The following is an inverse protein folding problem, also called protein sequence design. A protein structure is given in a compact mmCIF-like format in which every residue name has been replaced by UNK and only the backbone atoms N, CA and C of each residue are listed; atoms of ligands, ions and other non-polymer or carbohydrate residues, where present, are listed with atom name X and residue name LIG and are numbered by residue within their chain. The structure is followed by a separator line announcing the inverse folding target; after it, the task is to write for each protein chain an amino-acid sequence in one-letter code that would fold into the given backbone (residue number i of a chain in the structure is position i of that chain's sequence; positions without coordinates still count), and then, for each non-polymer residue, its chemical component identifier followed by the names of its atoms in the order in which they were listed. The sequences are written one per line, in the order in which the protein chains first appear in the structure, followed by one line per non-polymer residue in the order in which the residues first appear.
data_IF_904829636105
#
_entry.id   IF_904829636105
#
_cell.length_a   1.000
_cell.length_b   1.000
_cell.length_c   1.000
_cell.angle_alpha   90.00
_cell.angle_beta   90.00
_cell.angle_gamma   90.00
#
_symmetry.space_group_name_H-M   'P 1'
#
loop_
_entity.id
_entity.type
_entity.pdbx_description
1 polymer ?
#
# COMPACT_ATOMS: atom_id res chain seq x y z
N UNK A 1 -2.54 31.00 5.83
CA UNK A 1 -3.01 29.44 7.13
C UNK A 1 -2.44 28.61 6.00
N UNK A 2 -2.23 27.60 7.18
CA UNK A 2 -1.91 25.76 6.25
C UNK A 2 -2.60 25.01 7.35
N UNK A 3 -3.31 24.12 6.50
CA UNK A 3 -4.28 23.00 6.90
C UNK A 3 -3.66 21.84 6.61
N UNK A 4 -3.46 20.92 7.88
CA UNK A 4 -2.77 19.57 7.28
C UNK A 4 -4.04 18.95 8.12
N UNK A 5 -4.81 17.70 7.97
CA UNK A 5 -5.40 16.49 7.81
C UNK A 5 -4.76 15.18 7.57
N UNK A 6 -4.45 14.28 8.69
CA UNK A 6 -4.11 12.85 7.99
C UNK A 6 -2.48 12.70 7.94
N UNK A 7 -2.18 11.66 7.23
CA UNK A 7 -0.74 11.24 6.92
C UNK A 7 -0.55 11.88 5.55
N UNK A 8 1.03 12.35 5.20
CA UNK A 8 1.34 13.03 4.11
C UNK A 8 2.81 12.98 4.40
N UNK A 9 3.22 12.58 3.08
CA UNK A 9 4.88 12.46 2.51
C UNK A 9 5.04 13.52 1.94
N UNK A 10 6.59 13.91 2.61
CA UNK A 10 7.25 15.08 2.31
C UNK A 10 8.59 15.08 1.39
N UNK A 11 8.75 13.97 1.62
CA UNK A 11 10.40 13.84 0.83
C UNK A 11 10.28 12.66 -0.14
N UNK A 12 11.64 12.19 -1.57
CA UNK A 12 11.78 11.17 -1.90
C UNK A 12 10.35 11.01 -3.32
N UNK A 13 10.70 10.21 -4.02
CA UNK A 13 10.21 9.43 -4.80
C UNK A 13 8.85 9.52 -4.71
N UNK A 14 8.23 8.72 -3.56
CA UNK A 14 6.88 8.57 -3.49
C UNK A 14 6.19 10.11 -3.28
N UNK A 15 7.15 11.59 -3.53
CA UNK A 15 5.95 12.81 -3.49
C UNK A 15 5.39 12.79 -4.69
N UNK A 16 5.94 11.86 -5.79
CA UNK A 16 5.95 12.50 -7.45
C UNK A 16 4.32 11.37 -7.69
N UNK A 17 4.81 10.45 -6.45
CA UNK A 17 3.83 9.30 -7.56
C UNK A 17 2.66 9.05 -6.56
N UNK A 18 2.10 9.58 -5.57
CA UNK A 18 1.57 9.39 -4.44
C UNK A 18 1.03 11.51 -4.49
N UNK A 19 1.17 12.16 -4.58
CA UNK A 19 0.99 13.52 -3.88
C UNK A 19 0.15 14.15 -5.20
N UNK A 20 -0.67 14.47 -5.43
CA UNK A 20 -1.26 15.15 -6.68
C UNK A 20 -1.69 16.92 -6.08
N UNK A 21 -1.15 18.15 -6.71
CA UNK A 21 -0.39 18.88 -6.04
C UNK A 21 -1.24 20.40 -6.87
N UNK A 22 -2.12 21.02 -6.57
CA UNK A 22 -2.89 22.12 -7.77
C UNK A 22 -2.69 23.27 -7.02
N UNK A 23 -2.28 24.66 -7.85
CA UNK A 23 -2.16 25.78 -6.99
C UNK A 23 -3.32 26.79 -8.05
N UNK A 24 -4.08 26.82 -7.81
CA UNK A 24 -5.02 28.06 -7.95
C UNK A 24 -4.64 29.65 -7.33
N UNK A 25 -5.45 30.55 -8.13
CA UNK A 25 -5.54 32.23 -7.21
C UNK A 25 -6.93 32.28 -7.63
N UNK A 26 -7.97 33.36 -6.27
CA UNK A 26 -9.04 33.83 -6.47
C UNK A 26 -8.44 35.13 -6.46
N UNK A 27 -9.29 36.35 -7.15
CA UNK A 27 -9.43 37.59 -7.12
C UNK A 27 -10.55 37.82 -6.20
N UNK A 28 -10.07 38.74 -5.20
CA UNK A 28 -10.54 39.00 -4.25
C UNK A 28 -11.05 41.05 -4.55
N UNK A 29 -11.90 41.54 -3.97
CA UNK A 29 -11.87 42.96 -4.06
C UNK A 29 -10.87 43.56 -3.46
N UNK A 30 -10.01 43.25 -2.38
CA UNK A 30 -9.14 43.43 -1.26
C UNK A 30 -7.44 43.35 -2.13
N UNK A 31 -7.72 42.41 -3.26
CA UNK A 31 -6.49 41.46 -4.16
C UNK A 31 -6.57 40.11 -4.24
N UNK A 32 -5.48 39.43 -4.42
CA UNK A 32 -5.25 38.00 -5.04
C UNK A 32 -5.05 36.93 -3.70
N UNK A 33 -6.27 36.12 -3.90
CA UNK A 33 -5.58 34.88 -2.37
C UNK A 33 -5.08 33.63 -3.38
N UNK A 34 -3.93 33.24 -3.17
CA UNK A 34 -3.30 32.10 -3.50
C UNK A 34 -3.64 30.62 -2.83
N UNK A 35 -4.13 29.69 -3.56
CA UNK A 35 -4.73 28.72 -2.98
C UNK A 35 -3.99 27.33 -3.39
N UNK A 36 -3.28 26.76 -1.92
CA UNK A 36 -2.65 25.56 -2.85
C UNK A 36 -2.96 24.39 -1.73
N UNK A 37 -3.50 23.35 -2.59
CA UNK A 37 -3.50 21.63 -1.95
C UNK A 37 -2.75 20.95 -2.55
N UNK A 38 -2.95 20.01 -1.65
CA UNK A 38 -1.71 18.85 -1.86
C UNK A 38 -2.91 17.56 -0.96
N UNK A 39 -3.17 17.03 -1.84
CA UNK A 39 -4.07 15.20 -1.85
C UNK A 39 -3.02 13.94 -2.21
N UNK A 40 -2.51 13.61 -1.06
CA UNK A 40 -2.14 11.98 -0.89
C UNK A 40 -3.05 11.14 -1.09
N UNK A 41 -2.90 10.36 -2.69
CA UNK A 41 -3.62 9.28 -3.54
C UNK A 41 -3.55 8.01 -1.95
N UNK A 42 -4.43 7.43 -2.47
CA UNK A 42 -4.05 5.85 -1.72
C UNK A 42 -4.18 5.03 -3.21
N UNK A 43 -3.04 3.64 -2.38
CA UNK A 43 -2.12 3.19 -3.51
C UNK A 43 -3.04 1.65 -3.90
N UNK A 44 -4.13 1.53 -2.61
CA UNK A 44 -4.96 0.84 -2.95
C UNK A 44 -6.08 0.21 -3.69
N UNK A 45 -6.44 1.11 -4.07
CA UNK A 45 -8.20 1.51 -4.63
C UNK A 45 -7.93 2.01 -6.05
N UNK A 46 -6.78 2.30 -6.58
CA UNK A 46 -6.95 3.14 -7.72
C UNK A 46 -6.08 2.13 -8.85
N UNK A 47 -5.09 1.04 -8.67
CA UNK A 47 -4.86 0.17 -9.68
C UNK A 47 -2.87 0.55 -9.89
N UNK A 48 -2.43 1.44 -8.84
CA UNK A 48 -1.06 2.32 -9.21
C UNK A 48 -0.43 0.75 -8.17
N UNK A 49 -0.01 0.00 -9.10
CA UNK A 49 1.01 -0.98 -9.07
C UNK A 49 2.31 -1.33 -7.95
N UNK A 50 2.73 -0.24 -7.32
CA UNK A 50 3.68 0.15 -6.59
C UNK A 50 3.49 0.54 -5.31
N UNK A 51 2.99 -0.61 -3.83
CA UNK A 51 3.34 -0.07 -2.70
C UNK A 51 4.17 1.12 -1.91
N UNK A 52 4.05 1.93 -1.36
CA UNK A 52 5.46 2.55 -0.52
C UNK A 52 5.92 1.28 -0.08
N UNK A 53 7.09 2.33 -0.18
CA UNK A 53 8.88 1.35 0.14
C UNK A 53 8.75 0.29 1.63
N UNK A 54 7.95 1.58 2.20
CA UNK A 54 7.73 0.68 3.77
C UNK A 54 6.68 0.08 4.26
N UNK A 55 5.93 -0.04 3.53
CA UNK A 55 5.07 -0.93 3.99
C UNK A 55 4.79 -1.99 3.71
N UNK A 56 5.26 -3.03 4.18
CA UNK A 56 5.65 -4.28 4.32
C UNK A 56 3.79 -5.01 4.57
N UNK A 57 3.28 -5.74 3.55
CA UNK A 57 1.88 -6.57 4.06
C UNK A 57 2.45 -7.95 4.90
N UNK A 58 2.29 -8.65 5.69
CA UNK A 58 2.40 -10.03 6.16
C UNK A 58 1.09 -10.50 6.08
N UNK A 59 1.11 -11.49 5.17
CA UNK A 59 0.18 -12.87 4.46
C UNK A 59 0.34 -13.38 6.24
N UNK A 60 -0.86 -14.16 6.46
CA UNK A 60 -1.31 -15.27 7.45
C UNK A 60 -0.61 -16.30 7.24
N UNK A 61 0.19 -17.43 8.22
CA UNK A 61 0.20 -18.80 7.46
C UNK A 61 -0.76 -19.18 7.25
N UNK A 62 -0.83 -20.03 5.55
CA UNK A 62 -1.68 -20.94 5.54
C UNK A 62 -2.36 -22.08 6.48
N UNK A 63 -2.98 -22.20 6.67
CA UNK A 63 -3.75 -23.38 7.59
C UNK A 63 -3.27 -24.81 7.43
N UNK A 64 -2.44 -25.50 7.84
CA UNK A 64 -1.59 -27.12 7.94
C UNK A 64 -2.75 -28.24 7.46
N UNK A 65 -4.17 -28.03 7.70
CA UNK A 65 -5.10 -29.09 7.33
C UNK A 65 -4.75 -30.01 5.95
N UNK A 66 -4.73 -29.01 5.08
CA UNK A 66 -4.06 -29.44 3.78
C UNK A 66 -2.65 -30.09 3.57
N UNK A 67 -1.48 -30.10 4.83
CA UNK A 67 -0.24 -30.74 5.15
C UNK A 67 -0.54 -32.39 5.47
N UNK A 68 -1.62 -32.10 6.30
CA UNK A 68 -1.66 -33.56 7.09
C UNK A 68 -2.69 -34.50 6.17
N UNK A 69 -3.38 -34.14 5.36
CA UNK A 69 -3.79 -34.78 4.18
C UNK A 69 -2.79 -35.73 3.69
N UNK A 70 -1.79 -35.05 2.79
CA UNK A 70 -0.76 -35.20 2.21
C UNK A 70 0.10 -36.64 3.03
N UNK A 71 0.25 -36.01 4.13
CA UNK A 71 1.32 -37.09 5.09
C UNK A 71 0.38 -38.74 5.76
N UNK A 72 -0.91 -38.23 5.06
CA UNK A 72 -1.80 -39.85 5.50
C UNK A 72 -1.77 -40.50 3.90
N UNK A 73 -1.48 -39.62 2.67
CA UNK A 73 -1.81 -40.68 1.67
C UNK A 73 -0.11 -41.28 1.51
N UNK A 74 0.79 -41.24 2.07
CA UNK A 74 2.06 -42.34 1.68
C UNK A 74 2.11 -44.02 1.90
N UNK A 75 1.57 -44.67 1.38
CA UNK A 75 1.95 -46.25 1.40
C UNK A 75 3.34 -46.34 1.86
N UNK A 76 3.04 -47.63 2.85
CA UNK A 76 4.17 -48.05 3.77
C UNK A 76 4.96 -48.82 2.70
N UNK A 77 6.24 -48.52 2.47
CA UNK A 77 7.27 -49.60 1.51
C UNK A 77 7.96 -50.59 2.33
N UNK A 78 6.91 -51.57 1.98
CA UNK A 78 7.57 -53.07 3.06
C UNK A 78 8.98 -52.92 2.56
N UNK A 79 10.18 -53.03 3.58
CA UNK A 79 11.61 -53.35 3.07
C UNK A 79 11.51 -54.68 3.63
N UNK A 80 11.52 -55.36 2.01
CA UNK A 80 11.78 -57.29 2.68
C UNK A 80 13.49 -57.42 3.18
N UNK A 81 13.75 -57.71 4.32
CA UNK A 81 14.66 -58.57 4.76
C UNK A 81 15.27 -59.34 4.33
N UNK A 82 16.59 -59.53 3.69
CA UNK A 82 16.91 -60.91 2.93
C UNK A 82 18.36 -61.34 3.96
#
# INVERSE_FOLDING_TARGET
MKFKDGYMISLGQPVKEYIDAAVRHVLLRQGVLGIKVKIMLDWSKQGRMTPSPDLMTIHQPKEEEEYAALMVAAPAIEVPVA
#
